data_IF_880464083359
#
_entry.id   IF_880464083359
#
_cell.length_a   1.000
_cell.length_b   1.000
_cell.length_c   1.000
_cell.angle_alpha   90.00
_cell.angle_beta   90.00
_cell.angle_gamma   90.00
#
_symmetry.space_group_name_H-M   'P 1'
#
loop_
_entity.id
_entity.type
_entity.pdbx_description
1 polymer ?
#
# COMPACT_ATOMS: atom_id res chain seq x y z
N UNK A 1 42.42 -13.58 2.34
CA UNK A 1 41.56 -12.41 2.44
C UNK A 1 40.00 -12.85 3.67
N UNK A 2 40.43 -12.22 4.43
CA UNK A 2 39.59 -12.39 5.98
C UNK A 2 38.47 -12.69 5.69
N UNK A 3 37.84 -13.59 6.59
CA UNK A 3 36.73 -14.22 6.40
C UNK A 3 35.47 -13.39 7.07
N UNK A 4 36.03 -12.18 8.09
CA UNK A 4 35.34 -11.15 8.82
C UNK A 4 35.26 -10.28 8.13
N UNK A 5 35.86 -9.86 6.96
CA UNK A 5 35.51 -9.34 6.08
C UNK A 5 34.79 -9.03 4.83
N UNK A 6 34.24 -10.55 4.55
CA UNK A 6 33.02 -11.08 3.35
C UNK A 6 31.86 -10.91 4.61
N UNK A 7 31.87 -11.52 5.52
CA UNK A 7 30.61 -11.33 6.63
C UNK A 7 30.43 -9.92 6.78
N UNK A 8 31.08 -9.01 7.00
CA UNK A 8 30.74 -7.66 7.54
C UNK A 8 30.04 -6.94 5.76
N UNK A 9 30.95 -7.25 5.15
CA UNK A 9 30.11 -6.92 3.34
C UNK A 9 28.91 -7.42 2.92
N UNK A 10 28.70 -8.35 3.43
CA UNK A 10 27.79 -9.71 3.04
C UNK A 10 26.49 -8.90 3.78
N UNK A 11 26.42 -8.52 5.32
CA UNK A 11 25.66 -8.23 6.42
C UNK A 11 25.29 -6.70 5.69
N UNK A 12 26.19 -6.39 5.15
CA UNK A 12 25.89 -4.54 4.65
C UNK A 12 24.86 -4.47 3.35
N UNK A 13 25.13 -5.07 2.56
CA UNK A 13 24.45 -5.12 1.01
C UNK A 13 23.30 -5.95 1.42
N UNK A 14 22.61 -6.84 1.83
CA UNK A 14 21.36 -6.94 2.87
C UNK A 14 21.05 -6.20 3.53
N UNK A 15 21.52 -5.25 4.31
CA UNK A 15 20.71 -4.40 5.33
C UNK A 15 20.58 -3.01 4.41
N UNK A 16 21.47 -2.75 2.98
CA UNK A 16 21.07 -1.39 2.09
C UNK A 16 19.76 -1.74 1.55
N UNK A 17 19.64 -2.90 1.00
CA UNK A 17 18.56 -3.40 0.26
C UNK A 17 16.97 -3.45 0.40
N UNK A 18 17.39 -4.00 2.16
CA UNK A 18 16.27 -3.88 2.69
C UNK A 18 15.81 -2.13 2.95
N UNK A 19 16.53 -1.10 3.26
CA UNK A 19 16.54 0.26 3.29
C UNK A 19 16.29 0.52 1.93
N UNK A 20 16.30 0.64 0.94
CA UNK A 20 16.02 0.66 -0.60
C UNK A 20 14.74 0.43 -1.09
N UNK A 21 13.82 -0.48 -0.47
CA UNK A 21 12.33 -0.49 -0.34
C UNK A 21 11.49 -0.58 0.55
N UNK A 22 11.60 0.78 1.55
CA UNK A 22 11.21 1.38 2.61
C UNK A 22 11.00 2.24 2.16
N UNK A 23 9.55 2.55 1.44
CA UNK A 23 9.68 4.17 1.55
C UNK A 23 8.78 4.61 3.11
N UNK A 24 9.34 5.44 3.74
CA UNK A 24 9.48 5.46 4.91
C UNK A 24 8.13 6.99 4.91
N UNK A 25 7.59 7.23 3.69
CA UNK A 25 6.58 8.80 3.73
C UNK A 25 5.24 8.68 4.34
N UNK A 26 5.13 7.19 4.48
CA UNK A 26 4.06 7.11 4.97
C UNK A 26 4.29 6.02 5.96
N UNK A 27 3.37 6.17 7.02
CA UNK A 27 3.33 5.36 8.65
C UNK A 27 2.08 4.31 8.16
N UNK A 28 2.35 3.04 8.85
CA UNK A 28 1.53 1.95 8.09
C UNK A 28 0.02 2.70 8.50
N UNK A 29 -0.25 3.39 9.74
CA UNK A 29 -1.22 3.83 10.26
C UNK A 29 -1.85 4.76 9.30
N UNK A 30 -1.13 5.29 8.28
CA UNK A 30 -1.64 6.07 7.26
C UNK A 30 -1.74 5.36 5.86
N UNK A 31 -1.16 4.48 5.96
CA UNK A 31 -1.41 3.52 4.91
C UNK A 31 -2.90 2.50 4.95
N UNK A 32 -2.45 2.05 5.98
CA UNK A 32 -4.27 1.85 6.56
C UNK A 32 -5.34 2.73 6.41
N UNK A 33 -5.45 4.00 7.15
CA UNK A 33 -6.24 4.80 6.98
C UNK A 33 -6.85 4.92 5.22
N UNK A 34 -5.85 5.18 4.70
CA UNK A 34 -6.00 5.19 3.11
C UNK A 34 -6.74 4.22 2.68
N UNK A 35 -6.26 2.99 2.78
CA UNK A 35 -7.12 1.87 2.22
C UNK A 35 -8.19 1.48 3.09
N UNK A 36 -8.78 1.69 3.99
CA UNK A 36 -9.70 1.82 4.67
C UNK A 36 -10.88 2.53 4.42
N UNK A 37 -10.58 4.14 3.53
CA UNK A 37 -10.98 4.82 2.93
C UNK A 37 -11.60 4.91 2.04
N UNK A 38 -10.83 4.01 1.06
CA UNK A 38 -10.99 3.64 -0.14
C UNK A 38 -11.96 2.63 -0.28
N UNK A 39 -11.66 1.79 0.66
CA UNK A 39 -12.68 0.52 0.35
C UNK A 39 -14.42 0.64 0.99
N UNK A 40 -14.01 1.61 1.96
CA UNK A 40 -15.48 2.63 2.51
C UNK A 40 -16.00 2.91 1.04
N UNK A 41 -15.60 3.96 0.32
CA UNK A 41 -15.99 3.99 -0.61
C UNK A 41 -16.10 3.07 -1.94
N UNK A 42 -15.82 2.55 -2.09
CA UNK A 42 -16.00 1.78 -3.23
C UNK A 42 -17.09 0.39 -2.51
N UNK A 43 -17.06 0.13 -1.52
CA UNK A 43 -18.53 0.02 -0.55
C UNK A 43 -19.80 0.05 -0.98
N UNK A 44 -19.72 1.96 -0.79
CA UNK A 44 -20.77 2.61 -0.81
C UNK A 44 -20.75 2.95 -2.64
N UNK A 45 -20.07 2.97 -3.69
CA UNK A 45 -20.10 2.26 -4.71
C UNK A 45 -20.59 1.37 -5.32
N UNK A 46 -20.28 -0.11 -4.56
CA UNK A 46 -21.07 -1.21 -4.74
C UNK A 46 -22.43 -1.09 -4.84
N UNK A 47 -22.99 -0.75 -3.39
CA UNK A 47 -24.78 -0.44 -3.52
C UNK A 47 -25.37 0.23 -3.66
N UNK A 48 -24.44 1.12 -4.22
CA UNK A 48 -25.17 2.58 -5.16
C UNK A 48 -25.54 3.11 -4.02
N UNK A 49 -25.22 3.70 -2.90
CA UNK A 49 -25.24 4.71 -2.21
C UNK A 49 -24.27 5.65 -2.22
N UNK A 50 -23.74 5.87 -2.89
CA UNK A 50 -22.23 6.88 -3.35
C UNK A 50 -23.06 8.04 -3.83
N UNK A 51 -23.17 9.37 -2.98
CA UNK A 51 -23.89 10.73 -3.65
C UNK A 51 -22.78 11.19 -4.49
N UNK A 52 -23.33 11.53 -5.64
CA UNK A 52 -22.70 12.27 -6.63
C UNK A 52 -23.85 13.78 -6.99
N UNK A 53 -23.18 14.68 -8.07
CA UNK A 53 -23.77 15.60 -8.35
C UNK A 53 -25.71 15.43 -8.90
N UNK A 54 -26.22 14.53 -8.78
CA UNK A 54 -26.93 14.32 -9.85
C UNK A 54 -27.95 13.27 -9.17
N UNK A 55 -27.61 12.67 -7.88
CA UNK A 55 -28.20 11.73 -7.10
C UNK A 55 -27.18 10.74 -6.71
N UNK A 56 -27.55 9.20 -6.58
CA UNK A 56 -26.80 8.10 -6.32
C UNK A 56 -26.16 7.74 -7.84
N UNK A 57 -24.51 7.21 -7.38
CA UNK A 57 -24.18 6.38 -8.40
C UNK A 57 -25.10 4.85 -8.38
N UNK A 58 -25.42 4.46 -9.76
CA UNK A 58 -25.74 3.41 -9.54
C UNK A 58 -24.71 2.34 -9.24
N UNK A 59 -25.85 1.63 -8.65
CA UNK A 59 -24.57 0.09 -7.84
C UNK A 59 -23.49 -0.43 -8.63
N UNK A 60 -22.43 -0.87 -8.54
CA UNK A 60 -21.97 -1.63 -9.26
C UNK A 60 -21.42 -3.02 -8.90
N UNK A 61 -21.68 -3.89 -9.81
CA UNK A 61 -20.95 -5.33 -9.69
C UNK A 61 -19.54 -5.53 -10.26
N UNK A 62 -18.93 -6.55 -9.44
CA UNK A 62 -17.86 -6.62 -9.26
C UNK A 62 -16.82 -5.92 -8.78
N UNK A 63 -17.15 -4.64 -7.51
CA UNK A 63 -16.36 -4.00 -7.13
C UNK A 63 -15.62 -4.43 -5.96
N UNK A 64 -14.32 -4.76 -6.14
CA UNK A 64 -13.16 -5.15 -5.51
C UNK A 64 -13.21 -4.96 -4.34
N UNK A 65 -12.43 -5.47 -3.01
CA UNK A 65 -11.75 -5.01 -2.03
C UNK A 65 -10.52 -4.59 -2.26
N UNK A 66 -10.06 -3.63 -2.21
CA UNK A 66 -8.01 -3.01 -2.19
C UNK A 66 -7.57 -3.51 -1.56
N UNK A 67 -6.36 -4.38 -1.82
CA UNK A 67 -5.78 -5.17 -0.57
C UNK A 67 -3.82 -4.00 -1.15
N UNK A 68 -3.64 -3.89 0.37
CA UNK A 68 -2.42 -2.95 0.59
C UNK A 68 -1.23 -3.83 -0.32
N UNK A 69 -0.53 -3.51 -1.25
CA UNK A 69 0.70 -3.69 -2.15
C UNK A 69 1.82 -3.27 -1.41
N UNK A 70 2.44 -4.15 -0.93
CA UNK A 70 3.82 -3.50 -0.86
C UNK A 70 4.97 -2.69 -1.96
N UNK A 71 4.91 -3.33 -3.15
CA UNK A 71 5.43 -3.03 -4.52
C UNK A 71 4.98 -0.94 -4.63
N UNK A 72 3.80 -1.25 -4.83
CA UNK A 72 2.71 -0.21 -5.12
C UNK A 72 3.69 1.57 -4.11
N UNK A 73 3.93 0.92 -2.75
CA UNK A 73 4.04 1.81 -1.81
C UNK A 73 5.42 1.91 -1.82
N UNK A 74 6.74 1.54 -2.44
CA UNK A 74 7.98 1.36 -2.70
C UNK A 74 7.83 2.53 -3.46
N UNK A 75 7.26 2.88 -4.50
CA UNK A 75 7.24 4.26 -5.82
C UNK A 75 6.71 5.43 -5.25
N UNK A 76 6.43 5.41 -3.64
CA UNK A 76 5.76 6.91 -3.42
C UNK A 76 7.06 7.87 -2.74
#
# INVERSE_FOLDING_TARGET
MSPLLVAIVCACINGLLAAMCSNTALTDADRAVITNKHNALRSSLARGTARTNSGNAPGGSNIYKLVRSTLADDRL
#
